data_IF_487009911826
#
_entry.id   IF_487009911826
#
_cell.length_a   1.000
_cell.length_b   1.000
_cell.length_c   1.000
_cell.angle_alpha   90.00
_cell.angle_beta   90.00
_cell.angle_gamma   90.00
#
_symmetry.space_group_name_H-M   'P 1'
#
loop_
_entity.id
_entity.type
_entity.pdbx_description
1 polymer ?
#
# COMPACT_ATOMS: atom_id res chain seq x y z
N UNK A 1 17.79 -23.21 33.38
CA UNK A 1 18.61 -22.43 32.08
C UNK A 1 18.03 -23.33 30.42
N UNK A 2 17.54 -23.98 30.49
CA UNK A 2 16.91 -25.20 29.22
C UNK A 2 15.57 -24.01 28.81
N UNK A 3 14.41 -24.08 29.80
CA UNK A 3 13.27 -23.15 29.30
C UNK A 3 13.56 -21.98 28.71
N UNK A 4 14.15 -21.31 28.72
CA UNK A 4 14.54 -19.80 28.27
C UNK A 4 14.91 -19.91 26.52
N UNK A 5 15.53 -21.20 26.17
CA UNK A 5 16.03 -21.71 24.82
C UNK A 5 14.37 -22.09 23.82
N UNK A 6 13.39 -23.11 24.51
CA UNK A 6 12.48 -23.42 23.44
C UNK A 6 11.24 -22.02 23.28
N UNK A 7 11.39 -20.91 24.61
CA UNK A 7 10.58 -19.95 24.66
C UNK A 7 10.62 -19.18 23.53
N UNK A 8 12.54 -18.98 23.22
CA UNK A 8 13.28 -18.09 21.63
C UNK A 8 13.02 -18.69 20.58
N UNK A 9 12.81 -20.25 20.43
CA UNK A 9 12.89 -21.10 19.42
C UNK A 9 11.52 -20.80 18.88
N UNK A 10 10.32 -20.90 19.56
CA UNK A 10 8.76 -20.81 19.46
C UNK A 10 8.66 -19.46 18.77
N UNK A 11 9.28 -18.38 19.87
CA UNK A 11 9.07 -16.82 19.35
C UNK A 11 9.52 -16.93 18.07
N UNK A 12 10.77 -17.14 17.47
CA UNK A 12 11.17 -17.08 15.88
C UNK A 12 10.54 -17.24 15.14
N UNK A 13 9.74 -18.18 15.56
CA UNK A 13 8.78 -18.61 14.24
C UNK A 13 7.66 -17.61 14.41
N UNK A 14 7.59 -16.61 14.90
CA UNK A 14 6.08 -15.66 15.26
C UNK A 14 6.51 -14.67 14.92
N UNK A 15 7.70 -14.27 14.56
CA UNK A 15 7.60 -12.77 13.48
C UNK A 15 6.91 -13.06 12.50
N UNK A 16 5.61 -12.72 12.79
CA UNK A 16 4.76 -12.12 11.50
C UNK A 16 4.95 -11.05 10.90
N UNK A 17 6.04 -11.27 9.79
CA UNK A 17 6.41 -10.10 8.96
C UNK A 17 4.64 -9.59 8.41
N UNK A 18 4.35 -8.72 8.56
CA UNK A 18 3.46 -7.80 8.74
C UNK A 18 3.55 -7.79 7.29
N UNK A 19 2.07 -8.23 6.81
CA UNK A 19 2.83 -8.17 4.82
C UNK A 19 2.33 -6.75 4.38
N UNK A 20 3.10 -6.25 4.05
CA UNK A 20 3.27 -4.70 3.05
C UNK A 20 3.07 -5.39 1.78
N UNK A 21 2.73 -4.24 1.10
CA UNK A 21 3.05 -4.79 -0.89
C UNK A 21 4.39 -4.92 -1.36
N UNK A 22 3.85 -5.42 -2.49
CA UNK A 22 5.61 -5.81 -2.73
C UNK A 22 6.43 -4.71 -3.21
N UNK A 23 7.60 -4.48 -2.74
CA UNK A 23 8.24 -3.43 -2.93
C UNK A 23 9.33 -3.86 -3.80
N UNK A 24 9.77 -3.29 -4.74
CA UNK A 24 11.00 -3.50 -5.75
C UNK A 24 12.36 -3.68 -4.75
N UNK A 25 13.66 -4.76 -4.91
CA UNK A 25 14.74 -4.95 -3.88
C UNK A 25 15.65 -3.46 -4.35
N UNK A 26 15.73 -2.78 -5.52
CA UNK A 26 16.58 -1.90 -5.44
C UNK A 26 15.43 -0.43 -5.71
N UNK A 27 16.14 0.54 -5.10
CA UNK A 27 15.53 1.97 -5.06
C UNK A 27 16.12 2.04 -6.80
N UNK A 28 14.81 2.79 -6.92
CA UNK A 28 15.38 3.19 -8.38
C UNK A 28 15.54 4.82 -8.53
N UNK A 29 15.87 5.51 -9.60
CA UNK A 29 15.53 6.88 -9.12
C UNK A 29 14.89 8.09 -8.99
N UNK A 30 13.42 7.09 -8.55
CA UNK A 30 11.51 7.99 -8.46
C UNK A 30 11.81 6.78 -7.07
N UNK A 31 11.00 7.28 -6.08
CA UNK A 31 10.48 6.74 -4.89
C UNK A 31 9.18 5.90 -5.43
N UNK A 32 9.03 4.73 -4.85
CA UNK A 32 7.69 3.94 -5.34
C UNK A 32 6.63 4.23 -4.03
N UNK A 33 5.57 4.26 -4.96
CA UNK A 33 4.28 4.78 -3.95
C UNK A 33 3.24 3.91 -4.47
N UNK A 34 2.70 3.13 -3.44
CA UNK A 34 1.25 2.49 -3.32
C UNK A 34 0.50 2.20 -2.37
N UNK A 35 -1.00 2.65 -3.31
CA UNK A 35 -1.92 3.19 -2.45
C UNK A 35 -2.48 1.45 -1.71
N UNK A 36 -2.92 2.17 0.00
CA UNK A 36 -3.72 1.57 0.44
C UNK A 36 -5.02 1.05 0.33
N UNK A 37 -5.24 0.21 1.24
CA UNK A 37 -6.83 -0.06 1.33
C UNK A 37 -7.69 1.12 1.37
N UNK A 38 -7.26 1.60 2.94
CA UNK A 38 -7.67 2.79 3.37
C UNK A 38 -6.99 4.18 2.52
N UNK A 39 -7.74 4.79 2.04
CA UNK A 39 -7.77 6.27 1.03
C UNK A 39 -6.76 6.87 1.92
N UNK A 40 -6.71 7.07 3.44
CA UNK A 40 -6.28 8.14 4.16
C UNK A 40 -4.60 7.76 4.02
N UNK A 41 -4.38 6.49 3.70
CA UNK A 41 -3.02 5.50 4.08
C UNK A 41 -2.56 5.44 2.78
N UNK A 42 -0.86 5.27 2.60
CA UNK A 42 -0.29 4.85 1.25
C UNK A 42 1.08 3.74 2.01
N UNK A 43 1.61 3.38 0.78
CA UNK A 43 2.72 2.74 1.24
C UNK A 43 3.95 3.24 0.32
N UNK A 44 4.97 3.82 1.30
CA UNK A 44 6.24 4.41 0.11
C UNK A 44 7.56 3.24 0.33
N UNK A 45 7.37 2.56 -0.46
CA UNK A 45 8.70 1.61 -1.08
C UNK A 45 10.28 2.50 -0.70
N UNK A 46 11.45 2.18 0.31
CA UNK A 46 12.59 2.45 0.52
C UNK A 46 13.54 0.77 1.06
N UNK A 47 14.73 0.73 0.06
CA UNK A 47 15.29 0.06 0.42
C UNK A 47 14.94 -1.85 0.28
N UNK A 48 13.69 -2.48 -0.79
CA UNK A 48 12.86 -3.22 -0.56
C UNK A 48 11.91 -3.44 0.36
N UNK A 49 11.82 -2.08 1.23
CA UNK A 49 10.80 -2.04 2.38
C UNK A 49 9.45 -1.46 1.96
N UNK A 50 8.32 -1.82 2.26
CA UNK A 50 7.22 -0.81 2.28
C UNK A 50 7.18 -0.17 3.43
N UNK A 51 7.06 1.21 3.98
CA UNK A 51 6.42 1.82 5.18
C UNK A 51 5.58 2.03 4.42
N UNK A 52 4.49 2.74 5.67
CA UNK A 52 2.92 2.65 5.93
C UNK A 52 3.55 4.25 6.11
N UNK A 53 2.63 4.70 5.89
CA UNK A 53 2.18 6.60 5.73
C UNK A 53 0.78 6.95 5.74
N UNK A 54 0.84 7.99 6.71
CA UNK A 54 -0.79 8.38 6.73
C UNK A 54 -0.38 9.85 6.04
N UNK A 55 -1.91 9.88 5.60
CA UNK A 55 -2.16 10.92 4.74
C UNK A 55 -2.92 12.03 6.07
N UNK A 56 -2.10 13.33 5.50
CA UNK A 56 -1.99 14.38 6.35
C UNK A 56 -4.12 14.71 6.28
N UNK A 57 -5.06 15.12 8.14
CA UNK A 57 -6.28 15.21 7.79
C UNK A 57 -6.66 14.09 7.09
N UNK A 58 -8.27 14.10 6.45
CA UNK A 58 -8.77 12.99 5.51
C UNK A 58 -8.72 13.43 4.54
N UNK A 59 -7.47 13.48 3.88
CA UNK A 59 -6.83 13.38 3.11
C UNK A 59 -6.64 12.17 2.11
N UNK A 60 -7.04 11.38 1.11
CA UNK A 60 -7.00 10.49 0.45
C UNK A 60 -5.73 10.37 -0.48
N UNK A 61 -4.94 9.51 -0.12
CA UNK A 61 -3.44 8.99 -1.52
C UNK A 61 -4.11 8.97 -3.33
N UNK A 62 -3.32 9.94 -3.55
CA UNK A 62 -3.74 10.10 -5.32
C UNK A 62 -2.49 9.71 -5.72
N UNK A 63 -3.00 8.09 -6.82
CA UNK A 63 -1.67 7.22 -7.38
C UNK A 63 -0.99 8.34 -8.52
N UNK A 64 -1.84 8.69 -8.88
CA UNK A 64 -1.64 9.58 -10.29
C UNK A 64 -0.25 10.95 -9.93
N UNK A 65 -0.85 11.47 -9.13
CA UNK A 65 0.35 12.62 -8.41
C UNK A 65 1.28 12.01 -7.64
N UNK A 66 1.20 10.75 -6.88
CA UNK A 66 2.23 10.38 -5.67
C UNK A 66 2.12 11.40 -4.85
N UNK A 67 0.83 12.37 -4.32
CA UNK A 67 0.37 13.16 -3.35
C UNK A 67 -0.63 12.70 -2.44
N UNK A 68 -0.70 13.18 -1.42
CA UNK A 68 -2.05 13.52 -0.78
C UNK A 68 -3.16 14.20 -1.16
N UNK A 69 -4.12 14.43 -1.68
CA UNK A 69 -5.01 14.87 -2.31
C UNK A 69 -6.49 14.65 -1.63
N UNK A 70 -7.44 15.79 -2.06
CA UNK A 70 -8.64 15.80 -1.49
C UNK A 70 -9.48 14.31 -2.12
N UNK A 71 -10.25 13.80 -1.28
CA UNK A 71 -11.32 12.50 -1.45
C UNK A 71 -11.87 12.61 -3.08
N UNK A 72 -12.60 13.72 -3.43
CA UNK A 72 -13.06 14.01 -4.88
C UNK A 72 -11.97 13.88 -6.29
N UNK A 73 -10.90 14.37 -5.54
CA UNK A 73 -9.70 14.29 -6.82
C UNK A 73 -8.87 12.82 -6.65
N UNK A 74 -8.39 12.24 -5.29
CA UNK A 74 -7.43 11.45 -5.24
C UNK A 74 -8.21 10.47 -5.80
N UNK A 75 -9.40 10.15 -6.59
CA UNK A 75 -9.80 8.60 -7.62
C UNK A 75 -9.60 7.35 -6.41
N UNK A 76 -9.21 7.70 -5.24
CA UNK A 76 -8.98 6.53 -3.84
C UNK A 76 -10.51 5.78 -3.69
N UNK A 77 -11.01 4.91 -4.83
CA UNK A 77 -12.57 4.18 -4.69
C UNK A 77 -11.95 3.04 -3.99
N UNK A 78 -12.11 3.38 -2.21
CA UNK A 78 -11.69 2.44 -1.21
C UNK A 78 -12.64 1.02 -1.77
N UNK A 79 -11.33 -0.39 -1.67
CA UNK A 79 -12.12 -1.56 -2.35
C UNK A 79 -13.01 -1.91 -0.94
N UNK A 80 -14.25 -1.59 -1.27
CA UNK A 80 -15.21 -3.19 -0.46
C UNK A 80 -14.96 -4.20 -1.61
N UNK A 81 -14.36 -5.17 -0.90
CA UNK A 81 -13.73 -6.31 -1.11
C UNK A 81 -14.57 -6.84 -2.36
N UNK A 82 -14.37 -6.67 -3.98
CA UNK A 82 -14.84 -7.93 -4.96
C UNK A 82 -13.68 -8.13 -5.49
N UNK A 83 -12.35 -8.84 -5.01
CA UNK A 83 -11.87 -10.16 -5.68
C UNK A 83 -11.37 -9.64 -7.14
N UNK A 84 -9.96 -9.62 -7.07
CA UNK A 84 -8.82 -9.86 -8.03
C UNK A 84 -9.17 -9.80 -9.24
N UNK A 85 -8.77 -8.53 -9.82
CA UNK A 85 -8.40 -8.19 -11.11
C UNK A 85 -7.44 -7.15 -11.36
N UNK A 86 -5.99 -7.40 -11.59
CA UNK A 86 -5.90 -6.18 -12.13
C UNK A 86 -6.20 -5.58 -13.53
N UNK A 87 -7.59 -4.78 -13.38
CA UNK A 87 -7.82 -4.25 -14.65
C UNK A 87 -7.75 -2.73 -14.39
N UNK A 88 -6.32 -2.08 -14.90
CA UNK A 88 -6.28 -1.24 -15.02
C UNK A 88 -7.11 -0.02 -16.51
N UNK A 89 -8.65 -0.47 -15.93
CA UNK A 89 -9.71 0.66 -16.72
C UNK A 89 -9.61 1.96 -16.50
N UNK A 90 -8.70 2.32 -17.29
CA UNK A 90 -8.87 4.22 -17.51
C UNK A 90 -9.32 4.01 -18.82
N UNK A 91 -10.59 4.40 -19.40
CA UNK A 91 -11.04 5.16 -20.57
C UNK A 91 -12.76 4.19 -20.64
N UNK A 92 -13.49 4.94 -20.65
CA UNK A 92 -13.90 6.41 -21.49
C UNK A 92 -14.96 6.23 -21.42
N UNK A 93 -16.21 7.44 -21.38
CA UNK A 93 -17.20 7.25 -21.24
C UNK A 93 -17.47 8.11 -22.83
N UNK A 94 -17.66 7.40 -24.17
CA UNK A 94 -17.95 8.11 -25.27
C UNK A 94 -18.83 8.04 -25.64
N UNK A 95 -18.74 9.56 -26.18
CA UNK A 95 -19.61 10.58 -26.69
C UNK A 95 -20.77 9.72 -27.80
N UNK A 96 -21.88 9.69 -27.91
CA UNK A 96 -22.87 9.60 -29.09
C UNK A 96 -23.69 10.10 -29.20
N UNK A 97 -23.94 11.41 -30.20
CA UNK A 97 -25.30 11.79 -30.62
C UNK A 97 -24.79 12.29 -31.89
#
# INVERSE_FOLDING_TARGET
>A
MIFAAFIVLLALTAFGVEGGPSCPEKDGANSVYIPHKDCTKFWQCSNGTPYLFDCPADLHFNPKLNVCDWPDRAGCNGSTDSDSNSSSDSSSSSESN
#
